data_IF_358438797252
#
_entry.id   IF_358438797252
#
_cell.length_a   1.000
_cell.length_b   1.000
_cell.length_c   1.000
_cell.angle_alpha   90.00
_cell.angle_beta   90.00
_cell.angle_gamma   90.00
#
_symmetry.space_group_name_H-M   'P 1'
#
loop_
_entity.id
_entity.type
_entity.pdbx_description
1 polymer ?
#
# COMPACT_ATOMS: atom_id res chain seq x y z
N UNK A 1 -12.62 23.40 0.52
CA UNK A 1 -12.14 23.79 1.96
C UNK A 1 -10.59 22.79 2.03
N UNK A 2 -9.83 23.34 2.58
CA UNK A 2 -8.61 22.47 3.03
C UNK A 2 -8.58 22.09 4.68
N UNK A 3 -9.34 21.12 4.88
CA UNK A 3 -9.75 20.38 6.20
C UNK A 3 -9.97 19.34 5.72
N UNK A 4 -9.24 18.05 6.05
CA UNK A 4 -9.84 16.67 5.76
C UNK A 4 -10.14 16.08 7.30
N UNK A 5 -10.73 14.78 6.84
CA UNK A 5 -11.74 14.32 7.46
C UNK A 5 -11.76 12.51 7.71
N UNK A 6 -11.19 12.52 6.85
CA UNK A 6 -11.10 10.92 5.81
C UNK A 6 -9.72 9.79 6.37
N UNK A 7 -8.55 10.57 6.41
CA UNK A 7 -7.04 9.73 6.48
C UNK A 7 -7.00 10.16 7.87
N UNK A 8 -5.99 9.14 8.75
CA UNK A 8 -5.32 9.18 9.71
C UNK A 8 -4.38 10.27 9.36
N UNK A 9 -4.09 11.46 10.62
CA UNK A 9 -3.33 12.10 10.95
C UNK A 9 -1.93 12.61 9.99
N UNK A 10 -1.50 11.07 10.30
CA UNK A 10 0.03 10.80 9.16
C UNK A 10 -0.18 10.66 8.17
N UNK A 11 -1.09 10.23 7.28
CA UNK A 11 -1.61 10.47 5.79
C UNK A 11 -1.88 11.55 5.57
N UNK A 12 -2.61 12.02 6.19
CA UNK A 12 -3.54 13.43 6.01
C UNK A 12 -1.85 14.40 5.95
N UNK A 13 -0.78 14.39 6.82
CA UNK A 13 0.02 15.40 6.61
C UNK A 13 1.34 14.64 5.53
N UNK A 14 1.34 13.80 5.18
CA UNK A 14 2.20 13.20 3.93
C UNK A 14 1.36 13.87 2.59
N UNK A 15 0.15 13.33 2.70
CA UNK A 15 -0.39 14.00 1.37
C UNK A 15 -0.82 15.82 1.34
N UNK A 16 -1.06 16.46 2.60
CA UNK A 16 -0.65 17.61 2.33
C UNK A 16 0.56 18.18 2.52
N UNK A 17 1.96 17.96 2.83
CA UNK A 17 2.75 18.39 2.15
C UNK A 17 3.21 18.12 0.76
N UNK A 18 2.99 16.93 0.48
CA UNK A 18 3.12 16.60 -1.02
C UNK A 18 2.47 17.38 -2.11
N UNK A 19 1.12 17.57 -2.13
CA UNK A 19 0.47 17.67 -3.62
C UNK A 19 -0.61 19.58 -2.73
N UNK A 20 -0.24 19.70 -1.39
CA UNK A 20 -1.00 20.40 -1.07
C UNK A 20 -0.59 22.41 -0.70
N UNK A 21 1.15 21.93 -0.50
CA UNK A 21 1.92 22.94 0.30
C UNK A 21 1.52 23.02 1.49
N UNK A 22 1.50 21.82 2.23
CA UNK A 22 1.34 21.99 3.62
C UNK A 22 -0.26 22.45 3.92
N UNK A 23 -1.02 22.76 3.11
CA UNK A 23 -2.28 23.80 3.47
C UNK A 23 -3.37 22.69 3.50
N UNK A 24 -3.79 21.60 3.25
CA UNK A 24 -4.04 20.75 4.16
C UNK A 24 -4.42 20.49 5.57
N UNK A 25 -5.55 20.44 6.13
CA UNK A 25 -5.30 20.54 7.68
C UNK A 25 -5.96 19.06 7.76
N UNK A 26 -5.46 18.73 8.96
CA UNK A 26 -6.17 16.92 9.62
C UNK A 26 -7.33 17.82 10.02
N UNK A 27 -8.87 17.36 10.11
CA UNK A 27 -9.49 17.28 11.14
C UNK A 27 -9.88 16.20 12.07
N UNK A 28 -10.16 16.55 13.68
CA UNK A 28 -10.47 15.61 14.54
C UNK A 28 -11.19 14.78 14.01
N UNK A 29 -10.05 13.18 14.10
CA UNK A 29 -10.90 11.92 13.71
C UNK A 29 -10.36 10.72 15.08
N UNK A 30 -11.49 9.98 14.95
CA UNK A 30 -10.99 8.54 16.22
C UNK A 30 -10.86 8.08 15.44
N UNK A 31 -9.26 7.09 15.70
CA UNK A 31 -9.01 5.96 15.27
C UNK A 31 -8.99 4.69 16.00
N UNK A 32 -9.63 3.97 15.84
CA UNK A 32 -9.95 2.56 16.67
C UNK A 32 -8.54 1.71 16.90
N UNK A 33 -8.23 1.84 18.41
CA UNK A 33 -7.27 0.82 18.53
C UNK A 33 -7.31 -1.13 18.51
N UNK A 34 -7.57 -1.04 16.81
CA UNK A 34 -7.61 -2.22 16.85
C UNK A 34 -6.38 -3.14 15.89
N UNK A 35 -5.42 -2.16 15.51
CA UNK A 35 -4.23 -2.14 14.90
C UNK A 35 -3.32 -2.85 16.17
N UNK A 36 -3.32 -2.78 16.83
CA UNK A 36 -2.44 -3.22 17.99
C UNK A 36 -1.85 -5.16 17.94
N UNK A 37 -2.91 -5.57 17.84
CA UNK A 37 -2.88 -7.03 17.37
C UNK A 37 -2.74 -7.43 15.64
N UNK A 38 -2.85 -6.62 15.15
CA UNK A 38 -2.33 -6.49 13.89
C UNK A 38 -0.74 -7.37 13.10
N UNK A 39 -0.54 -7.79 12.38
CA UNK A 39 0.79 -8.21 11.56
C UNK A 39 1.44 -6.92 11.91
N UNK A 40 2.62 -7.14 11.33
CA UNK A 40 3.48 -6.25 11.70
C UNK A 40 3.75 -4.63 11.30
N UNK A 41 3.03 -4.76 9.77
CA UNK A 41 2.98 -4.01 8.41
C UNK A 41 1.83 -3.19 9.07
N UNK A 42 1.11 -3.50 9.54
CA UNK A 42 -0.17 -2.63 10.31
C UNK A 42 0.13 -2.09 11.56
N UNK A 43 1.08 -2.09 11.54
CA UNK A 43 1.04 -1.54 13.46
C UNK A 43 1.46 0.19 13.28
N UNK A 44 2.21 0.30 12.48
CA UNK A 44 2.41 1.26 11.66
C UNK A 44 1.54 1.96 11.17
N UNK A 45 0.80 3.55 10.64
CA UNK A 45 0.07 4.04 9.81
C UNK A 45 0.22 4.12 8.90
N UNK A 46 1.45 3.92 8.60
CA UNK A 46 2.35 3.87 7.33
C UNK A 46 3.41 2.49 7.16
N UNK A 47 3.51 2.33 6.32
CA UNK A 47 4.60 1.52 6.47
C UNK A 47 5.04 1.11 4.63
N UNK A 48 6.45 1.08 4.40
CA UNK A 48 6.98 0.95 2.96
C UNK A 48 7.92 0.04 3.09
N UNK A 49 7.39 -1.45 2.35
CA UNK A 49 7.32 -2.90 2.01
C UNK A 49 9.25 -2.32 1.11
N UNK A 50 10.21 -2.19 1.48
CA UNK A 50 11.32 -2.26 0.39
C UNK A 50 11.79 -3.54 -0.27
N UNK A 51 11.40 -3.70 -1.58
CA UNK A 51 11.75 -4.69 -2.38
C UNK A 51 13.06 -4.69 -3.01
N UNK A 52 14.16 -3.30 -2.51
CA UNK A 52 15.40 -2.76 -3.42
C UNK A 52 16.85 -4.29 -3.08
N UNK A 53 16.52 -4.76 -1.80
CA UNK A 53 17.39 -5.89 -1.70
C UNK A 53 17.08 -7.17 -2.46
N UNK A 54 16.16 -7.52 -2.80
CA UNK A 54 16.06 -8.67 -3.78
C UNK A 54 16.50 -8.61 -4.98
N UNK A 55 17.03 -7.25 -5.45
CA UNK A 55 17.67 -6.76 -6.40
C UNK A 55 17.30 -7.72 -7.70
N UNK A 56 17.73 -8.00 -8.77
CA UNK A 56 16.68 -8.47 -9.96
C UNK A 56 15.58 -9.18 -10.02
N UNK A 57 15.85 -10.09 -8.76
CA UNK A 57 14.40 -10.94 -8.56
C UNK A 57 13.11 -10.10 -8.34
N UNK A 58 13.47 -8.67 -8.04
CA UNK A 58 12.32 -7.70 -7.57
C UNK A 58 11.94 -6.81 -9.05
N UNK A 59 12.82 -7.22 -9.81
CA UNK A 59 12.32 -6.28 -11.12
C UNK A 59 11.10 -6.82 -11.84
N UNK A 60 10.24 -5.89 -12.80
CA UNK A 60 8.88 -5.92 -13.25
C UNK A 60 9.48 -6.78 -14.38
N UNK A 61 8.12 -7.85 -14.93
CA UNK A 61 8.05 -8.46 -16.61
C UNK A 61 6.93 -7.95 -17.01
N UNK A 62 7.48 -7.95 -18.78
CA UNK A 62 6.09 -7.58 -19.48
C UNK A 62 5.47 -8.42 -19.46
N UNK A 63 4.14 -8.28 -19.80
CA UNK A 63 3.17 -9.43 -20.68
C UNK A 63 3.80 -9.62 -21.91
N UNK A 64 3.18 -10.76 -22.39
CA UNK A 64 3.51 -11.64 -23.26
C UNK A 64 3.14 -10.72 -24.73
N UNK A 65 1.74 -10.46 -24.48
CA UNK A 65 0.99 -9.63 -25.19
C UNK A 65 0.45 -8.42 -24.70
N UNK A 66 1.21 -7.55 -25.12
CA UNK A 66 0.83 -5.92 -24.24
C UNK A 66 2.16 -5.19 -23.97
N UNK A 67 1.66 -4.01 -23.45
CA UNK A 67 2.60 -3.30 -22.88
C UNK A 67 2.75 -2.83 -21.07
N UNK A 68 1.34 -3.73 -20.93
CA UNK A 68 1.68 -2.99 -19.07
C UNK A 68 2.99 -4.83 -18.79
N UNK A 69 2.84 -4.24 -17.40
CA UNK A 69 3.78 -4.98 -16.30
C UNK A 69 3.62 -5.03 -15.14
N UNK A 70 4.07 -6.88 -14.64
CA UNK A 70 3.44 -7.10 -13.88
C UNK A 70 5.24 -7.30 -12.61
N UNK A 71 4.57 -7.35 -11.39
CA UNK A 71 5.92 -7.54 -10.24
C UNK A 71 5.71 -9.06 -9.77
N UNK A 72 6.68 -10.37 -9.82
CA UNK A 72 6.06 -11.27 -9.37
C UNK A 72 6.34 -11.13 -7.78
N UNK A 73 7.27 -10.79 -7.19
CA UNK A 73 7.86 -10.41 -6.06
C UNK A 73 7.02 -9.41 -5.16
N UNK A 74 6.38 -8.39 -5.80
CA UNK A 74 5.58 -7.41 -4.94
C UNK A 74 3.89 -8.29 -4.72
N UNK A 75 3.93 -9.03 -5.65
CA UNK A 75 2.57 -9.95 -5.85
C UNK A 75 2.75 -10.88 -4.92
N UNK A 76 3.43 -11.64 -4.59
CA UNK A 76 3.67 -12.53 -3.66
C UNK A 76 3.93 -12.31 -2.04
N UNK A 77 4.62 -11.00 -1.60
CA UNK A 77 4.51 -10.10 -0.84
C UNK A 77 3.32 -9.72 -0.59
N UNK A 78 2.53 -9.30 -1.37
CA UNK A 78 0.64 -8.71 -1.05
C UNK A 78 0.18 -9.56 -0.43
N UNK A 79 0.10 -10.82 -1.42
CA UNK A 79 -0.65 -12.11 -0.79
C UNK A 79 -0.48 -12.81 0.35
N UNK A 80 0.67 -12.94 0.69
CA UNK A 80 1.09 -13.34 1.68
C UNK A 80 0.92 -12.65 3.40
N UNK A 81 1.13 -11.54 3.16
CA UNK A 81 0.33 -10.23 3.74
C UNK A 81 -1.34 -10.64 4.26
N UNK A 82 -1.84 -10.64 2.81
CA UNK A 82 -3.20 -10.64 3.06
C UNK A 82 -3.35 -12.10 4.20
N UNK A 83 -2.99 -13.31 3.51
CA UNK A 83 -2.70 -14.03 4.28
C UNK A 83 -2.47 -14.76 5.96
N UNK A 84 -1.39 -14.03 6.20
CA UNK A 84 -1.10 -13.38 7.94
C UNK A 84 -2.65 -12.46 8.04
N UNK A 85 -2.88 -11.47 7.58
CA UNK A 85 -4.14 -10.70 8.07
C UNK A 85 -5.43 -11.45 8.32
N UNK A 86 -5.72 -12.49 7.11
CA UNK A 86 -6.74 -13.49 7.73
C UNK A 86 -6.78 -14.68 8.52
N UNK A 87 -5.19 -15.02 8.95
CA UNK A 87 -5.51 -15.85 10.27
C UNK A 87 -5.77 -15.23 11.55
N UNK A 88 -5.43 -14.19 11.51
CA UNK A 88 -6.19 -13.15 12.91
C UNK A 88 -7.42 -12.99 12.92
N UNK A 89 -8.15 -13.86 13.52
CA UNK A 89 -9.92 -13.87 13.39
C UNK A 89 -10.35 -12.70 14.21
N UNK A 90 -9.39 -12.67 15.52
CA UNK A 90 -9.77 -11.17 16.39
C UNK A 90 -9.88 -9.70 15.52
N UNK A 91 -8.64 -9.38 14.49
CA UNK A 91 -8.37 -8.56 13.68
C UNK A 91 -9.74 -8.22 12.91
N UNK A 92 -9.86 -9.51 12.08
CA UNK A 92 -10.76 -9.45 10.87
C UNK A 92 -12.31 -9.69 11.53
N UNK A 93 -12.59 -9.81 12.94
CA UNK A 93 -13.79 -9.32 13.28
C UNK A 93 -14.10 -7.65 13.64
N UNK A 94 -12.88 -7.54 14.54
CA UNK A 94 -13.03 -5.91 14.71
C UNK A 94 -12.80 -5.16 13.21
N UNK A 95 -12.14 -5.49 12.55
CA UNK A 95 -12.62 -4.89 11.21
C UNK A 95 -13.37 -4.80 10.64
N UNK A 96 -14.30 -5.93 10.92
CA UNK A 96 -15.88 -6.06 9.99
C UNK A 96 -16.78 -5.35 10.80
N UNK A 97 -16.57 -5.08 11.89
CA UNK A 97 -17.69 -4.24 13.22
C UNK A 97 -17.16 -2.90 12.50
N UNK A 98 -15.89 -2.61 12.09
CA UNK A 98 -15.92 -1.10 11.54
C UNK A 98 -16.59 -0.77 10.61
N UNK A 99 -17.32 -1.77 9.44
CA UNK A 99 -17.30 -1.45 8.35
C UNK A 99 -18.65 -1.99 8.24
N UNK A 100 -19.46 -1.42 8.91
CA UNK A 100 -20.93 -2.21 8.61
C UNK A 100 -21.75 -1.57 7.15
N UNK A 101 -21.34 -1.09 6.32
CA UNK A 101 -22.30 -0.64 5.43
C UNK A 101 -22.03 -1.40 4.17
N UNK A 102 -20.84 -2.71 4.18
CA UNK A 102 -20.91 -3.59 3.15
C UNK A 102 -19.42 -3.15 2.33
N UNK A 103 -18.91 -2.29 2.26
CA UNK A 103 -17.78 -1.79 2.09
C UNK A 103 -16.84 -2.44 2.37
N UNK A 104 -15.63 -2.87 0.94
CA UNK A 104 -14.68 -3.49 1.43
C UNK A 104 -13.32 -3.12 2.37
N UNK A 105 -13.23 -3.61 3.51
CA UNK A 105 -12.59 -2.82 4.47
C UNK A 105 -10.70 -2.96 3.65
N UNK A 106 -10.22 -3.62 2.81
CA UNK A 106 -9.00 -3.29 2.67
C UNK A 106 -9.23 -3.80 1.02
N UNK A 107 -8.15 -2.43 0.46
CA UNK A 107 -7.91 -2.25 -0.88
C UNK A 107 -6.71 -2.57 -1.73
N UNK A 108 -6.18 -3.01 -1.95
CA UNK A 108 -5.15 -3.57 -3.09
C UNK A 108 -5.54 -2.07 -4.88
N UNK A 109 -4.49 -1.72 -4.05
CA UNK A 109 -3.93 -0.68 -5.82
C UNK A 109 -2.96 -1.14 -6.54
N UNK A 110 -3.26 -1.96 -7.66
CA UNK A 110 -2.16 -1.95 -8.38
C UNK A 110 -2.02 -0.38 -9.15
N UNK A 111 -0.71 -0.22 -9.46
CA UNK A 111 -0.69 1.16 -10.42
C UNK A 111 -0.64 0.80 -11.81
N UNK A 112 -0.21 -0.78 -12.39
CA UNK A 112 -0.77 -1.41 -13.47
C UNK A 112 -1.48 -2.36 -13.93
N UNK A 113 -2.24 -3.02 -15.10
CA UNK A 113 -3.63 -4.09 -15.46
C UNK A 113 -2.91 -5.17 -15.02
N UNK A 114 -2.03 -5.06 -15.60
CA UNK A 114 -1.26 -6.71 -15.53
C UNK A 114 -1.00 -7.19 -14.34
N UNK A 115 -0.67 -6.51 -12.93
CA UNK A 115 -0.43 -6.93 -11.75
C UNK A 115 -1.22 -6.75 -11.41
N UNK A 116 -2.68 -6.12 -11.61
CA UNK A 116 -3.85 -6.48 -10.87
C UNK A 116 -4.28 -7.45 -11.49
N UNK A 117 -4.24 -8.15 -12.57
CA UNK A 117 -5.00 -9.23 -13.01
C UNK A 117 -4.01 -10.37 -12.34
N UNK A 118 -2.43 -9.87 -12.28
CA UNK A 118 -1.84 -10.89 -11.44
C UNK A 118 -2.49 -11.70 -10.03
N UNK A 119 -2.35 -10.40 -9.36
CA UNK A 119 -3.22 -10.43 -8.11
C UNK A 119 -4.30 -11.04 -7.78
N UNK A 120 -5.38 -10.71 -9.01
CA UNK A 120 -6.55 -11.34 -8.96
C UNK A 120 -6.77 -12.36 -9.35
N UNK A 121 -5.37 -13.36 -10.08
CA UNK A 121 -5.53 -14.50 -10.40
C UNK A 121 -4.77 -15.39 -8.69
N UNK A 122 -3.58 -14.82 -8.36
CA UNK A 122 -2.87 -15.43 -6.98
C UNK A 122 -4.40 -15.55 -6.08
N UNK A 123 -5.04 -14.07 -5.63
CA UNK A 123 -5.77 -14.37 -4.19
C UNK A 123 -7.03 -15.48 -4.80
N UNK A 124 -7.56 -15.65 -6.16
CA UNK A 124 -8.79 -16.32 -7.05
C UNK A 124 -7.96 -18.13 -5.71
N UNK A 125 -6.82 -18.10 -5.90
CA UNK A 125 -6.13 -19.70 -5.97
C UNK A 125 -6.10 -20.05 -4.87
N UNK A 126 -6.48 -19.30 -3.99
CA UNK A 126 -6.19 -19.40 -2.07
C UNK A 126 -7.83 -19.76 -2.26
N UNK A 127 -8.03 -20.22 -0.68
CA UNK A 127 -9.28 -20.90 -0.12
C UNK A 127 -9.10 -19.85 1.25
N UNK A 128 -9.72 -18.61 0.54
CA UNK A 128 -9.98 -17.78 1.70
C UNK A 128 -11.47 -17.98 2.55
N UNK A 129 -11.88 -17.20 3.52
CA UNK A 129 -12.96 -17.61 4.84
C UNK A 129 -13.92 -16.42 2.96
N UNK A 130 -15.39 -17.03 3.27
CA UNK A 130 -16.10 -15.57 2.58
C UNK A 130 -15.75 -14.28 3.22
N UNK A 131 -15.88 -14.24 4.65
CA UNK A 131 -16.00 -12.82 5.57
C UNK A 131 -14.63 -12.20 4.44
N UNK A 132 -13.47 -13.22 4.53
CA UNK A 132 -12.26 -12.15 4.25
C UNK A 132 -12.41 -11.86 2.84
N UNK A 133 -12.82 -12.84 1.98
CA UNK A 133 -13.07 -12.19 0.57
C UNK A 133 -14.31 -11.38 0.37
N UNK A 134 -14.96 -10.97 1.39
CA UNK A 134 -15.74 -9.72 1.05
C UNK A 134 -14.91 -8.60 1.62
N UNK A 135 -14.13 -8.48 2.51
CA UNK A 135 -13.32 -7.80 2.84
C UNK A 135 -12.33 -7.35 1.42
N UNK A 136 -11.95 -8.10 0.62
CA UNK A 136 -10.61 -7.19 -0.16
C UNK A 136 -11.32 -6.97 -1.34
N UNK A 137 -10.78 -5.93 -2.02
CA UNK A 137 -11.19 -5.17 -3.20
C UNK A 137 -9.34 -5.21 -3.78
N UNK A 138 -8.98 -5.70 -5.03
CA UNK A 138 -8.26 -5.86 -5.90
C UNK A 138 -8.36 -4.86 -7.06
N UNK A 139 -7.89 -3.62 -6.98
CA UNK A 139 -8.35 -3.10 -8.72
C UNK A 139 -6.72 -2.23 -8.96
N UNK A 140 -6.60 -1.44 -10.06
CA UNK A 140 -6.06 -0.48 -10.40
C UNK A 140 -6.34 0.63 -10.02
N UNK A 141 -5.30 2.18 -9.74
CA UNK A 141 -5.80 3.24 -9.27
C UNK A 141 -6.95 3.73 -10.09
N UNK A 142 -7.29 3.83 -11.27
CA UNK A 142 -7.67 4.51 -12.09
C UNK A 142 -9.64 3.73 -11.44
N UNK A 143 -9.40 2.24 -11.18
CA UNK A 143 -10.72 1.82 -10.83
C UNK A 143 -10.98 2.02 -9.66
N UNK A 144 -9.98 2.71 -9.00
CA UNK A 144 -10.27 2.89 -7.33
C UNK A 144 -11.05 4.64 -7.02
N UNK A 145 -11.14 5.17 -8.47
CA UNK A 145 -11.22 6.57 -8.11
C UNK A 145 -12.81 6.90 -7.62
N UNK A 146 -13.11 7.61 -6.32
CA UNK A 146 -14.27 7.78 -5.69
C UNK A 146 -14.15 6.55 -4.64
N UNK A 147 -13.77 5.74 -4.22
CA UNK A 147 -13.58 4.77 -3.18
C UNK A 147 -12.37 4.98 -2.13
N UNK A 148 -12.88 4.77 -1.22
CA UNK A 148 -12.47 4.76 0.04
C UNK A 148 -11.89 3.33 0.74
N UNK A 149 -10.65 2.86 1.60
CA UNK A 149 -10.53 1.56 2.47
C UNK A 149 -10.12 1.98 3.34
N UNK A 150 -10.53 1.31 4.48
CA UNK A 150 -9.54 1.38 6.33
C UNK A 150 -8.09 1.21 5.79
N UNK A 151 -7.81 -0.14 5.14
CA UNK A 151 -6.47 -0.42 4.75
C UNK A 151 -5.81 -0.18 3.05
N UNK A 152 -5.15 0.73 2.87
CA UNK A 152 -4.92 0.31 1.52
C UNK A 152 -3.33 -0.17 1.42
N UNK A 153 -3.07 -0.97 0.47
CA UNK A 153 -1.60 -1.73 0.00
C UNK A 153 -1.49 -1.75 -1.34
N UNK A 154 -0.38 -0.13 -1.38
CA UNK A 154 -0.09 -0.05 -3.13
C UNK A 154 0.86 -0.97 -3.73
N UNK A 155 0.88 -1.77 -4.66
CA UNK A 155 1.64 -2.45 -5.49
C UNK A 155 2.45 -1.18 -6.67
N UNK A 156 3.40 -1.16 -6.42
CA UNK A 156 4.08 0.03 -6.82
C UNK A 156 4.29 -0.68 -8.41
N UNK A 157 4.46 -2.09 -8.34
CA UNK A 157 5.35 -2.48 -9.91
C UNK A 157 6.61 -2.63 -10.33
N UNK A 158 6.69 -1.23 -10.92
CA UNK A 158 8.10 -0.91 -11.44
C UNK A 158 9.22 -0.43 -10.80
N UNK A 159 9.89 -1.80 -11.42
CA UNK A 159 11.54 -1.61 -10.66
C UNK A 159 12.63 -2.45 -12.04
N UNK A 160 13.39 -1.84 -12.34
CA UNK A 160 14.71 -2.41 -13.09
C UNK A 160 15.67 -1.28 -12.96
N UNK A 161 16.68 -2.16 -13.65
CA UNK A 161 18.26 -0.94 -13.14
C UNK A 161 18.39 -0.17 -13.33
N UNK A 162 17.72 0.45 -14.80
CA UNK A 162 17.63 2.04 -15.00
C UNK A 162 16.82 3.13 -14.58
N UNK A 163 16.07 2.51 -12.93
CA UNK A 163 15.29 3.65 -12.82
C UNK A 163 14.60 4.36 -12.94
N UNK A 164 14.18 4.27 -14.95
CA UNK A 164 13.37 5.19 -15.44
C UNK A 164 11.77 5.35 -15.15
N UNK A 165 11.45 6.60 -14.64
CA UNK A 165 9.47 6.54 -14.38
C UNK A 165 9.08 6.58 -14.90
N UNK A 166 8.15 5.92 -15.78
CA UNK A 166 6.99 6.64 -16.71
C UNK A 166 6.40 7.62 -16.56
N UNK A 167 5.60 8.45 -16.89
CA UNK A 167 5.11 9.72 -17.20
C UNK A 167 3.42 9.29 -16.92
N UNK A 168 3.26 8.08 -16.59
CA UNK A 168 1.99 7.80 -15.72
C UNK A 168 1.92 7.67 -14.50
N UNK A 169 3.84 7.53 -14.14
CA UNK A 169 3.75 7.29 -12.79
C UNK A 169 4.79 8.64 -12.08
N UNK A 170 4.77 9.75 -12.94
CA UNK A 170 5.16 10.65 -12.81
C UNK A 170 3.71 12.17 -12.54
N UNK A 171 2.72 11.36 -12.59
CA UNK A 171 1.69 11.82 -12.61
C UNK A 171 1.22 12.29 -11.30
N UNK A 172 1.24 13.48 -10.68
CA UNK A 172 0.71 14.11 -9.34
C UNK A 172 -0.86 13.66 -8.72
N UNK A 173 -1.33 13.82 -9.85
CA UNK A 173 -3.20 13.81 -9.43
C UNK A 173 -3.37 11.76 -8.87
N UNK A 174 -2.51 11.59 -9.75
CA UNK A 174 -2.87 9.80 -9.78
C UNK A 174 -2.20 9.26 -8.49
N UNK A 175 -0.91 10.12 -8.19
CA UNK A 175 -0.19 9.51 -6.84
C UNK A 175 -1.08 9.90 -5.54
N UNK A 176 -1.66 11.52 -5.88
CA UNK A 176 -2.37 11.70 -5.13
C UNK A 176 -3.99 10.61 -4.34
N UNK A 177 -4.25 10.32 -5.86
CA UNK A 177 -5.59 9.09 -5.72
C UNK A 177 -5.45 8.40 -5.40
N UNK A 178 -3.97 7.51 -5.04
CA UNK A 178 -3.40 6.07 -4.84
C UNK A 178 -3.48 6.46 -3.12
N UNK A 179 -2.62 7.53 -2.42
CA UNK A 179 -2.07 7.48 -1.54
C UNK A 179 -3.35 7.62 -0.66
N UNK A 180 -4.19 9.26 -0.74
CA UNK A 180 -5.63 9.28 -0.55
C UNK A 180 -6.70 8.27 -0.02
N UNK A 181 -6.13 7.62 -0.52
CA UNK A 181 -7.77 6.43 -0.27
C UNK A 181 -7.45 5.80 0.75
N UNK A 182 -6.24 5.62 1.91
CA UNK A 182 -6.23 5.10 2.49
C UNK A 182 -7.15 6.11 3.69
N UNK A 183 -8.14 5.36 4.86
CA UNK A 183 -7.91 5.73 6.29
C UNK A 183 -7.64 5.25 6.99
N UNK A 184 -7.28 4.40 7.60
CA UNK A 184 -6.23 4.13 8.58
C UNK A 184 -4.86 3.52 8.54
N UNK A 185 -4.77 2.74 7.30
CA UNK A 185 -3.43 2.13 7.66
C UNK A 185 -3.17 2.00 5.59
N UNK A 186 -2.06 2.94 5.45
CA UNK A 186 -1.40 2.72 3.86
C UNK A 186 -0.06 1.94 4.05
N UNK A 187 0.14 0.71 3.25
CA UNK A 187 0.89 0.18 2.69
C UNK A 187 1.48 0.18 1.88
N UNK A 188 3.14 0.93 1.12
CA UNK A 188 3.14 0.65 0.00
C UNK A 188 4.68 -0.42 0.07
N UNK A 189 4.29 -1.07 -1.72
CA UNK A 189 4.99 -2.64 -1.78
C UNK A 189 5.47 -2.34 -2.88
N UNK A 190 6.89 -2.51 -2.60
CA UNK A 190 7.97 -1.52 -3.89
C UNK A 190 9.21 -1.30 -3.72
N UNK A 191 10.14 -1.08 -5.07
CA UNK A 191 11.91 -1.09 -4.34
C UNK A 191 11.81 0.52 -4.50
N UNK A 192 12.30 1.04 -2.78
CA UNK A 192 12.88 1.97 -2.63
C UNK A 192 13.42 2.83 -3.60
N UNK A 193 14.33 1.92 -3.88
CA UNK A 193 15.66 2.40 -5.19
C UNK A 193 15.05 3.18 -6.52
N UNK A 194 13.93 3.09 -6.88
CA UNK A 194 13.17 3.53 -7.65
C UNK A 194 13.48 5.05 -7.68
N UNK A 195 12.74 5.68 -6.34
CA UNK A 195 12.28 6.92 -5.88
C UNK A 195 13.39 7.65 -5.33
N UNK A 196 14.72 7.14 -5.39
CA UNK A 196 15.94 8.26 -4.85
C UNK A 196 16.23 8.54 -6.10
N UNK A 197 17.64 9.81 -5.70
CA UNK A 197 18.46 10.12 -6.82
C UNK A 197 17.70 11.24 -7.65
N UNK A 198 17.76 11.28 -9.08
CA UNK A 198 16.45 11.77 -9.54
C UNK A 198 15.39 11.32 -9.58
N UNK A 199 14.85 10.59 -8.75
CA UNK A 199 13.00 10.51 -8.76
C UNK A 199 12.73 11.12 -7.45
N UNK A 200 13.93 11.22 -6.37
CA UNK A 200 13.61 12.15 -5.08
C UNK A 200 12.22 12.57 -5.12
N UNK A 201 12.45 14.09 -5.68
CA UNK A 201 11.32 14.88 -6.33
C UNK A 201 10.27 14.75 -6.61
N UNK A 202 10.04 13.68 -6.95
CA UNK A 202 8.39 13.28 -7.67
C UNK A 202 7.94 12.64 -6.35
N UNK A 203 6.50 12.32 -6.47
CA UNK A 203 5.43 12.62 -5.81
C UNK A 203 5.65 11.33 -5.16
N UNK A 204 6.00 9.84 -5.27
CA UNK A 204 6.59 8.68 -4.57
C UNK A 204 7.98 8.78 -3.79
N UNK A 205 9.11 9.78 -4.79
CA UNK A 205 10.03 9.79 -3.70
C UNK A 205 10.04 10.21 -2.50
N UNK A 206 8.98 11.88 -2.63
CA UNK A 206 8.90 12.19 -1.66
C UNK A 206 7.90 11.89 -0.45
N UNK A 207 7.11 10.92 -0.76
CA UNK A 207 6.63 9.61 0.08
C UNK A 207 7.67 9.18 0.60
N UNK A 208 8.39 8.19 0.24
CA UNK A 208 9.21 7.13 0.70
C UNK A 208 10.49 8.13 2.20
N UNK A 209 10.72 9.22 1.28
CA UNK A 209 11.45 10.36 2.26
C UNK A 209 10.69 10.38 3.62
N UNK A 210 9.11 11.01 3.38
CA UNK A 210 8.11 11.57 4.40
C UNK A 210 8.24 10.56 5.30
N UNK A 211 8.00 9.01 4.88
CA UNK A 211 7.88 7.42 5.70
C UNK A 211 9.26 7.41 6.55
N UNK A 212 10.45 7.58 5.52
CA UNK A 212 11.89 7.49 6.40
C UNK A 212 11.94 8.63 7.71
N UNK A 213 11.60 10.09 7.24
CA UNK A 213 11.67 10.49 8.44
C UNK A 213 10.51 10.92 9.54
N UNK A 214 9.15 10.12 9.78
CA UNK A 214 8.81 10.12 10.31
C UNK A 214 8.83 8.50 10.81
N UNK A 215 9.59 8.06 11.19
CA UNK A 215 9.81 6.62 11.64
C UNK A 215 9.44 6.63 12.95
N UNK A 216 9.31 7.14 13.75
CA UNK A 216 8.71 7.58 15.02
C UNK A 216 7.52 7.79 15.70
N UNK A 217 7.13 8.37 14.60
CA UNK A 217 5.83 9.10 14.32
C UNK A 217 4.78 7.83 13.36
N UNK A 218 5.00 6.65 13.94
CA UNK A 218 3.79 5.53 13.22
C UNK A 218 4.01 5.78 11.53
N UNK A 219 5.54 5.73 10.89
CA UNK A 219 5.78 5.09 9.80
C UNK A 219 7.04 4.22 10.42
N UNK A 220 7.39 3.41 8.82
CA UNK A 220 8.31 2.65 8.87
C UNK A 220 8.53 2.33 7.70
N UNK A 221 9.70 2.02 7.36
CA UNK A 221 10.39 0.98 6.22
C UNK A 221 10.96 -0.22 6.58
N UNK A 222 10.44 -1.22 6.03
CA UNK A 222 11.22 -2.32 6.21
C UNK A 222 11.70 -3.37 5.07
N UNK A 223 13.04 -3.27 5.43
CA UNK A 223 13.55 -3.63 4.31
C UNK A 223 13.33 -5.46 4.06
N UNK A 224 12.99 -5.87 2.76
CA UNK A 224 12.89 -7.32 2.51
C UNK A 224 14.42 -8.11 2.15
N UNK A 225 15.16 -9.02 3.17
CA UNK A 225 16.66 -9.60 2.97
C UNK A 225 15.92 -10.66 2.51
N UNK A 226 15.10 -11.43 3.03
CA UNK A 226 14.68 -12.85 2.24
C UNK A 226 13.35 -12.51 1.82
N UNK A 227 12.54 -13.46 0.75
CA UNK A 227 11.24 -13.05 0.04
C UNK A 227 10.51 -13.50 1.37
N UNK A 228 10.73 -13.85 2.77
CA UNK A 228 10.17 -14.34 3.47
C UNK A 228 9.97 -13.90 5.42
N UNK A 229 10.98 -12.91 5.71
CA UNK A 229 11.44 -12.30 6.60
C UNK A 229 10.54 -11.50 7.42
N UNK A 230 9.42 -10.94 6.73
CA UNK A 230 8.65 -9.97 7.04
C UNK A 230 7.54 -10.65 7.89
N UNK A 231 7.10 -11.93 8.01
CA UNK A 231 6.35 -12.92 8.38
C UNK A 231 6.31 -14.11 9.31
N UNK A 232 7.33 -13.22 10.23
CA UNK A 232 7.84 -13.85 11.64
C UNK A 232 6.67 -12.67 12.37
N UNK A 233 5.64 -13.50 12.87
CA UNK A 233 5.09 -12.91 13.84
C UNK A 233 6.09 -12.48 15.05
N UNK A 234 5.77 -11.16 15.64
CA UNK A 234 6.62 -11.41 16.77
C UNK A 234 5.80 -11.92 17.65
N UNK A 235 6.30 -12.86 18.53
CA UNK A 235 6.02 -13.74 19.25
C UNK A 235 6.74 -13.43 20.68
N UNK A 236 5.84 -12.67 21.31
CA UNK A 236 6.32 -11.16 22.82
C UNK A 236 5.38 -11.05 23.46
#
# INVERSE_FOLDING_TARGET
LLTQYRMAPQIGSMVSEIFYDGKLKNGEREIKDIYKTSPSALNNVMSWIDTSSLGSKSYHQKEEFGTSIYNTSEANIIIDLLKQISKNEKFISALSDLDKDGDSSIGVICMYAAQRKLLQQKFREIDWSDEFKSMIKINTVDGYQGKENRIIIISMTRSDSSKNITQFMKRPNRINVALSRAMDRLIIVGSGQMWIDKNSELPMGKALDYIKNNQSNGCKVFDIDNEYSLLESGDG
#
